data_IF_815420304581
#
_entry.id   IF_815420304581
#
_cell.length_a   1.000
_cell.length_b   1.000
_cell.length_c   1.000
_cell.angle_alpha   90.00
_cell.angle_beta   90.00
_cell.angle_gamma   90.00
#
_symmetry.space_group_name_H-M   'P 1'
#
loop_
_entity.id
_entity.type
_entity.pdbx_description
1 polymer ?
#
# COMPACT_ATOMS: atom_id res chain seq x y z
N UNK A 1 16.59 23.18 52.93
CA UNK A 1 16.46 21.92 53.04
C UNK A 1 15.89 21.79 51.55
N UNK A 2 16.44 20.32 50.90
CA UNK A 2 15.65 19.83 49.50
C UNK A 2 14.47 19.94 49.34
N UNK A 3 14.26 19.80 47.57
CA UNK A 3 12.74 19.59 47.62
C UNK A 3 12.55 17.97 47.72
N UNK A 4 11.18 18.10 47.69
CA UNK A 4 10.30 16.36 47.04
C UNK A 4 8.91 16.92 46.97
N UNK A 5 7.94 16.12 46.37
CA UNK A 5 8.58 15.51 44.87
C UNK A 5 6.88 15.14 44.12
N UNK A 6 7.23 14.76 43.23
CA UNK A 6 5.44 14.33 41.93
C UNK A 6 4.89 14.19 42.51
N UNK A 7 3.56 14.17 41.78
CA UNK A 7 2.40 13.28 41.45
C UNK A 7 1.63 14.32 40.32
N UNK A 8 1.43 13.15 38.93
CA UNK A 8 0.73 12.94 38.40
C UNK A 8 -0.09 13.62 37.41
N UNK A 9 -0.49 13.71 36.17
CA UNK A 9 -1.33 12.94 34.83
C UNK A 9 -2.19 13.99 34.36
N UNK A 10 -1.40 15.08 33.47
CA UNK A 10 -2.33 15.17 32.31
C UNK A 10 -2.95 14.43 31.74
N UNK A 11 -4.31 14.50 31.48
CA UNK A 11 -5.18 14.06 30.04
C UNK A 11 -4.61 14.40 28.92
N UNK A 12 -4.18 13.56 28.09
CA UNK A 12 -3.65 14.09 26.51
C UNK A 12 -5.14 13.00 25.67
N UNK A 13 -6.48 13.60 25.94
CA UNK A 13 -7.65 13.46 24.92
C UNK A 13 -8.51 14.46 23.97
N UNK A 14 -7.53 15.94 24.33
CA UNK A 14 -8.49 17.25 23.67
C UNK A 14 -7.21 17.43 22.27
N UNK A 15 -6.61 17.32 21.63
CA UNK A 15 -6.19 17.32 20.09
C UNK A 15 -6.57 16.62 19.44
N UNK A 16 -7.40 16.80 18.60
CA UNK A 16 -7.89 16.20 17.48
C UNK A 16 -8.86 17.39 16.78
N UNK A 17 -8.51 18.13 15.76
CA UNK A 17 -9.39 18.98 15.16
C UNK A 17 -10.57 18.23 14.36
N UNK A 18 -11.68 18.95 13.75
CA UNK A 18 -12.55 17.65 13.04
C UNK A 18 -12.13 17.87 11.57
N UNK A 19 -12.69 16.83 11.17
CA UNK A 19 -12.48 16.49 9.55
C UNK A 19 -12.84 18.00 8.77
N UNK A 20 -11.90 18.37 7.77
CA UNK A 20 -11.77 19.23 6.38
C UNK A 20 -12.19 18.37 5.36
N UNK A 21 -13.59 18.41 4.68
CA UNK A 21 -13.78 18.01 3.62
C UNK A 21 -13.71 19.20 2.54
N UNK A 22 -12.52 18.34 1.79
CA UNK A 22 -12.19 18.65 0.57
C UNK A 22 -12.75 17.34 -0.08
N UNK A 23 -13.21 17.45 -0.48
CA UNK A 23 -13.54 16.65 -2.53
C UNK A 23 -12.73 16.61 -3.22
N UNK A 24 -12.09 16.18 -3.50
CA UNK A 24 -10.84 15.62 -4.73
C UNK A 24 -11.25 14.36 -5.81
N UNK A 25 -11.29 14.71 -6.28
CA UNK A 25 -11.96 14.28 -7.77
C UNK A 25 -10.16 14.39 -8.13
N UNK A 26 -9.84 13.03 -8.28
CA UNK A 26 -8.52 12.60 -9.13
C UNK A 26 -8.43 11.55 -9.68
N UNK A 27 -8.93 10.83 -10.10
CA UNK A 27 -9.12 9.67 -10.95
C UNK A 27 -7.60 9.93 -11.81
N UNK A 28 -6.58 8.76 -10.97
CA UNK A 28 -5.27 7.82 -11.78
C UNK A 28 -4.42 7.64 -10.90
N UNK A 29 -3.50 6.43 -10.70
CA UNK A 29 -2.64 5.82 -9.50
C UNK A 29 -1.78 7.11 -9.37
N UNK A 30 -2.14 7.40 -7.97
CA UNK A 30 -0.72 7.76 -7.13
C UNK A 30 -0.53 7.13 -6.18
N UNK A 31 1.08 7.14 -6.16
CA UNK A 31 1.81 6.89 -4.62
C UNK A 31 2.26 8.30 -4.61
N UNK A 32 1.56 8.75 -2.92
CA UNK A 32 2.24 10.29 -2.98
C UNK A 32 2.98 10.14 -1.77
N UNK A 33 3.22 11.57 -1.11
CA UNK A 33 3.88 11.62 0.12
C UNK A 33 4.09 12.59 0.59
N UNK A 34 2.38 13.02 1.76
CA UNK A 34 2.17 13.86 2.33
C UNK A 34 2.76 14.19 3.36
N UNK A 35 3.49 15.37 3.85
CA UNK A 35 4.03 15.72 5.02
C UNK A 35 2.84 16.82 5.10
N UNK A 36 2.32 17.06 6.52
CA UNK A 36 1.69 17.78 7.09
C UNK A 36 1.34 17.35 8.82
N UNK A 37 2.57 17.47 9.87
CA UNK A 37 2.02 18.16 11.21
C UNK A 37 2.79 19.26 11.29
N UNK A 38 2.47 20.47 10.77
CA UNK A 38 3.13 22.15 11.52
C UNK A 38 1.63 22.10 12.61
N UNK A 39 1.94 21.90 13.77
CA UNK A 39 0.65 22.63 14.61
C UNK A 39 0.85 24.08 14.55
N UNK A 40 -0.02 24.79 14.00
CA UNK A 40 -0.15 25.83 14.19
C UNK A 40 -0.62 27.32 15.36
N UNK A 41 -0.09 26.29 16.45
CA UNK A 41 -0.24 26.73 17.76
C UNK A 41 0.42 26.83 18.95
N UNK A 42 1.59 27.36 18.45
CA UNK A 42 2.35 27.75 19.78
C UNK A 42 2.87 29.45 19.24
N UNK A 43 2.36 30.55 20.76
CA UNK A 43 2.77 31.16 20.21
C UNK A 43 4.33 31.36 20.46
N UNK A 44 5.33 31.56 19.66
CA UNK A 44 6.68 31.66 20.17
C UNK A 44 7.29 32.80 19.71
N UNK A 45 8.13 33.33 20.64
CA UNK A 45 8.45 34.75 20.67
C UNK A 45 8.88 34.42 18.92
N UNK A 46 9.19 36.10 18.53
CA UNK A 46 9.83 36.35 17.16
C UNK A 46 11.20 36.09 17.16
N UNK A 47 11.98 35.08 17.39
CA UNK A 47 13.30 34.83 17.41
C UNK A 47 13.36 33.28 16.79
N UNK A 48 12.96 32.73 15.80
CA UNK A 48 13.50 31.36 14.72
C UNK A 48 13.52 32.18 13.46
N UNK A 49 15.10 32.84 12.61
CA UNK A 49 14.89 33.07 11.60
C UNK A 49 15.71 31.45 11.26
N UNK A 50 15.38 30.80 10.45
CA UNK A 50 16.11 30.29 9.24
C UNK A 50 16.67 29.12 9.83
N UNK A 51 15.64 28.09 10.06
CA UNK A 51 16.03 26.54 9.43
C UNK A 51 14.34 26.16 8.96
N UNK A 52 14.41 26.74 7.71
CA UNK A 52 13.45 26.07 6.81
C UNK A 52 13.96 25.15 6.65
N UNK A 53 13.51 23.53 7.20
CA UNK A 53 14.43 22.53 6.48
C UNK A 53 13.69 22.44 4.95
N UNK A 54 14.79 22.06 4.18
CA UNK A 54 14.89 21.95 2.81
C UNK A 54 14.38 20.27 2.67
N UNK A 55 13.11 20.22 2.94
CA UNK A 55 12.04 19.08 3.03
C UNK A 55 12.18 19.03 0.96
N UNK A 56 12.30 17.55 0.44
CA UNK A 56 12.03 17.86 -0.72
C UNK A 56 10.73 17.72 -1.25
N UNK A 57 10.33 17.84 -2.81
CA UNK A 57 9.34 17.84 -2.56
C UNK A 57 8.55 16.40 -2.78
N UNK A 58 7.24 16.28 -2.69
CA UNK A 58 6.27 14.95 -2.23
C UNK A 58 6.54 14.61 -4.14
N UNK A 59 7.04 13.63 -4.43
CA UNK A 59 6.99 13.00 -5.84
C UNK A 59 6.64 11.21 -5.55
N UNK A 60 6.05 11.11 -7.05
CA UNK A 60 5.69 9.69 -7.14
C UNK A 60 6.80 8.85 -7.55
N UNK A 61 7.54 8.13 -6.39
CA UNK A 61 8.77 7.11 -6.29
C UNK A 61 8.69 5.72 -7.31
N UNK A 62 7.51 5.65 -7.73
CA UNK A 62 7.17 4.54 -8.04
C UNK A 62 7.53 4.23 -9.75
N UNK A 63 6.97 5.59 -10.47
CA UNK A 63 6.98 5.76 -11.88
C UNK A 63 8.08 5.83 -12.05
N UNK A 64 9.69 5.69 -11.79
CA UNK A 64 10.74 5.77 -12.29
C UNK A 64 11.62 4.70 -11.81
N UNK A 65 10.73 3.80 -10.94
CA UNK A 65 11.17 2.71 -10.41
C UNK A 65 11.11 1.30 -11.12
N UNK A 66 12.13 0.15 -11.14
CA UNK A 66 12.00 -0.91 -11.84
C UNK A 66 11.50 -1.45 -11.03
N UNK A 67 10.24 -2.14 -12.05
CA UNK A 67 9.78 -3.04 -11.25
C UNK A 67 9.51 -4.39 -12.08
N UNK A 68 9.56 -5.36 -11.31
CA UNK A 68 9.27 -6.80 -11.41
C UNK A 68 8.60 -7.85 -10.67
N UNK A 69 8.20 -9.18 -11.16
CA UNK A 69 7.62 -9.70 -10.93
C UNK A 69 7.82 -11.22 -11.06
N UNK A 70 7.18 -11.79 -10.18
CA UNK A 70 7.93 -13.58 -10.57
C UNK A 70 7.41 -14.26 -11.82
N UNK A 71 5.80 -13.80 -12.21
CA UNK A 71 4.62 -14.10 -12.80
C UNK A 71 3.58 -12.90 -13.83
N UNK A 72 3.30 -13.16 -15.13
CA UNK A 72 2.72 -12.38 -15.38
C UNK A 72 1.56 -13.23 -16.41
N UNK A 73 0.40 -12.62 -16.72
CA UNK A 73 -0.25 -13.74 -16.96
C UNK A 73 -0.27 -13.64 -18.66
N UNK A 74 -0.47 -14.43 -19.38
CA UNK A 74 -0.01 -14.76 -20.97
C UNK A 74 1.35 -15.46 -21.28
N UNK A 75 2.69 -15.46 -20.67
CA UNK A 75 3.95 -15.11 -20.98
C UNK A 75 4.09 -16.58 -21.74
N UNK A 76 3.17 -17.39 -21.22
CA UNK A 76 3.22 -19.06 -21.71
C UNK A 76 2.61 -19.60 -22.89
N UNK A 77 1.51 -18.36 -23.23
CA UNK A 77 0.90 -18.89 -24.59
C UNK A 77 -0.85 -17.69 -23.66
N UNK A 78 -2.07 -17.70 -24.96
CA UNK A 78 -2.84 -17.12 -24.37
C UNK A 78 -3.68 -17.64 -23.20
N UNK A 79 -4.47 -17.16 -22.18
CA UNK A 79 -4.82 -17.46 -21.03
C UNK A 79 -6.26 -17.10 -20.83
N UNK A 80 -7.36 -17.62 -20.25
CA UNK A 80 -8.49 -16.63 -20.04
C UNK A 80 -8.83 -16.17 -18.79
N UNK A 81 -9.35 -15.42 -18.08
CA UNK A 81 -9.89 -14.89 -17.11
C UNK A 81 -10.90 -14.42 -16.69
N UNK A 82 -11.85 -14.46 -15.82
CA UNK A 82 -13.11 -13.61 -15.66
C UNK A 82 -13.32 -13.09 -14.14
N UNK A 83 -14.07 -11.85 -14.74
CA UNK A 83 -14.26 -11.31 -13.55
C UNK A 83 -15.33 -11.68 -12.94
N UNK A 84 -15.27 -11.55 -11.30
CA UNK A 84 -16.52 -12.10 -10.31
C UNK A 84 -17.76 -11.29 -9.95
N UNK A 85 -17.55 -10.39 -11.04
CA UNK A 85 -18.92 -9.18 -10.33
C UNK A 85 -20.64 -9.59 -10.90
N UNK A 86 -20.66 -9.73 -9.61
CA UNK A 86 -22.38 -10.66 -9.83
C UNK A 86 -23.22 -9.56 -10.30
N UNK A 87 -24.62 -9.27 -11.25
CA UNK A 87 -25.54 -10.73 -10.41
C UNK A 87 -26.17 -11.23 -11.38
N UNK A 88 -25.65 -11.02 -13.22
CA UNK A 88 -26.71 -12.49 -13.88
C UNK A 88 -25.96 -13.36 -13.80
N UNK A 89 -26.60 -14.60 -13.71
CA UNK A 89 -26.52 -15.55 -13.62
C UNK A 89 -26.02 -16.20 -15.51
N UNK A 90 -25.95 -15.77 -16.24
CA UNK A 90 -26.00 -16.20 -17.75
C UNK A 90 -24.86 -15.45 -18.13
N UNK A 91 -23.96 -14.47 -17.82
CA UNK A 91 -22.99 -14.00 -18.41
C UNK A 91 -21.51 -13.73 -17.66
N UNK A 92 -21.04 -14.84 -17.95
CA UNK A 92 -19.26 -14.60 -17.04
C UNK A 92 -18.41 -13.96 -18.27
N UNK A 93 -18.62 -12.82 -18.37
CA UNK A 93 -17.61 -12.12 -19.23
C UNK A 93 -16.18 -12.73 -19.05
N UNK A 94 -15.80 -13.41 -19.38
CA UNK A 94 -14.47 -13.99 -19.45
C UNK A 94 -13.38 -13.18 -20.50
N UNK A 95 -12.16 -12.81 -20.79
CA UNK A 95 -11.30 -12.34 -21.35
C UNK A 95 -10.04 -12.82 -21.41
N UNK A 96 -9.39 -12.61 -22.81
CA UNK A 96 -7.79 -13.75 -22.90
C UNK A 96 -6.74 -12.82 -22.52
N UNK A 97 -6.09 -12.61 -21.52
CA UNK A 97 -4.87 -12.25 -21.41
C UNK A 97 -4.05 -13.17 -22.23
N UNK A 98 -2.57 -12.05 -23.01
CA UNK A 98 -1.85 -13.10 -24.10
C UNK A 98 -0.58 -11.59 -24.30
N UNK A 99 0.57 -11.89 -23.55
CA UNK A 99 1.48 -11.19 -23.84
C UNK A 99 2.02 -10.86 -25.24
N UNK A 100 2.17 -12.09 -26.06
CA UNK A 100 2.09 -12.03 -27.58
C UNK A 100 1.22 -11.45 -28.77
N UNK A 101 -0.09 -10.67 -27.89
CA UNK A 101 -1.21 -10.63 -28.30
C UNK A 101 -0.97 -9.23 -29.29
N UNK A 102 -1.01 -8.95 -30.74
CA UNK A 102 -0.87 -7.79 -31.68
C UNK A 102 -1.82 -6.79 -30.65
N UNK A 103 -3.10 -6.82 -30.40
CA UNK A 103 -3.16 -6.27 -29.47
C UNK A 103 -3.34 -5.77 -28.09
N UNK A 104 -3.01 -4.58 -28.11
CA UNK A 104 -2.05 -4.21 -26.43
C UNK A 104 -3.30 -4.45 -25.48
N UNK A 105 -4.66 -4.23 -25.33
CA UNK A 105 -5.53 -4.40 -24.45
C UNK A 105 -5.75 -5.70 -23.43
N UNK A 106 -5.25 -6.69 -24.51
CA UNK A 106 -4.98 -8.54 -24.21
C UNK A 106 -3.86 -8.18 -23.07
N UNK A 107 -2.82 -7.25 -22.95
CA UNK A 107 -1.28 -7.67 -22.13
C UNK A 107 -1.60 -6.92 -21.44
N UNK A 108 -1.15 -7.30 -20.55
CA UNK A 108 -0.94 -6.95 -18.68
C UNK A 108 0.01 -7.10 -17.90
N UNK A 109 1.42 -6.73 -18.74
CA UNK A 109 2.84 -6.68 -18.33
C UNK A 109 2.59 -5.93 -17.30
N UNK A 110 3.70 -5.84 -16.23
CA UNK A 110 4.42 -5.43 -15.04
C UNK A 110 4.39 -3.74 -14.62
N UNK A 111 4.46 -3.62 -16.01
CA UNK A 111 5.16 -1.90 -16.22
C UNK A 111 3.60 -1.06 -16.20
N UNK A 112 2.25 -1.87 -16.51
CA UNK A 112 1.46 -1.43 -16.27
C UNK A 112 0.89 -0.85 -14.69
N UNK A 113 1.40 -0.92 -13.92
CA UNK A 113 1.28 -1.26 -12.35
C UNK A 113 2.00 0.14 -11.66
N UNK A 114 2.62 1.18 -12.67
CA UNK A 114 3.28 2.06 -12.04
C UNK A 114 3.41 3.03 -13.53
N UNK A 115 2.99 2.31 -14.70
CA UNK A 115 2.51 3.59 -15.74
C UNK A 115 2.29 4.96 -15.76
N UNK A 116 0.91 4.96 -14.62
CA UNK A 116 0.03 6.44 -14.46
C UNK A 116 -1.01 6.16 -14.84
N UNK A 117 -1.12 4.96 -16.09
CA UNK A 117 -2.40 5.06 -16.72
C UNK A 117 -3.46 4.11 -16.00
N UNK A 118 -4.55 3.74 -16.15
CA UNK A 118 -5.92 3.10 -15.91
C UNK A 118 -5.74 1.66 -16.47
N UNK A 119 -4.41 1.29 -16.93
CA UNK A 119 -4.09 -0.11 -17.30
C UNK A 119 -3.61 -1.17 -15.91
N UNK A 120 -3.71 -2.11 -15.79
CA UNK A 120 -3.33 -2.82 -15.13
C UNK A 120 -2.64 -3.89 -14.90
N UNK A 121 -1.62 -4.36 -14.32
CA UNK A 121 -1.11 -5.57 -14.54
C UNK A 121 -1.53 -7.06 -13.80
N UNK A 122 -1.31 -7.77 -14.20
CA UNK A 122 -2.13 -9.38 -13.93
C UNK A 122 -1.17 -10.60 -13.95
N UNK A 123 -1.88 -11.65 -13.02
CA UNK A 123 -0.94 -12.67 -11.97
C UNK A 123 -2.02 -13.43 -13.36
N UNK A 124 -0.49 -14.42 -13.39
CA UNK A 124 -1.82 -15.56 -13.96
C UNK A 124 -2.53 -16.43 -13.04
N UNK A 125 -3.69 -16.91 -13.77
CA UNK A 125 -4.72 -17.38 -13.09
C UNK A 125 -4.61 -19.23 -12.47
N UNK A 126 -4.92 -19.09 -11.22
CA UNK A 126 -4.73 -20.22 -10.60
C UNK A 126 -5.16 -21.39 -11.38
N UNK A 127 -5.88 -21.31 -12.28
CA UNK A 127 -6.35 -22.67 -13.05
C UNK A 127 -5.12 -22.74 -13.55
N UNK A 128 -3.88 -22.03 -14.04
CA UNK A 128 -2.78 -22.47 -14.49
C UNK A 128 -1.40 -23.25 -14.02
N UNK A 129 -1.92 -23.00 -12.31
CA UNK A 129 -1.46 -23.99 -11.27
C UNK A 129 -1.50 -23.06 -9.73
N UNK A 130 -1.17 -23.98 -9.06
CA UNK A 130 -1.16 -23.70 -7.47
C UNK A 130 0.24 -22.56 -7.34
N UNK A 131 1.43 -23.12 -8.07
CA UNK A 131 2.25 -21.75 -7.74
C UNK A 131 1.88 -20.49 -8.27
N UNK A 132 0.94 -20.01 -9.21
CA UNK A 132 0.53 -18.46 -8.51
C UNK A 132 -0.31 -18.31 -7.17
N UNK A 133 -0.73 -18.91 -6.56
CA UNK A 133 -1.37 -18.67 -5.11
C UNK A 133 0.01 -17.72 -4.32
N UNK A 134 0.83 -17.85 -4.69
CA UNK A 134 1.92 -16.91 -4.38
C UNK A 134 3.05 -16.16 -5.44
N UNK A 135 1.99 -14.33 -5.65
CA UNK A 135 2.41 -13.44 -6.22
C UNK A 135 3.94 -12.70 -5.27
N UNK A 136 5.38 -12.24 -5.82
CA UNK A 136 5.84 -11.49 -5.46
C UNK A 136 6.28 -10.52 -6.80
N UNK A 137 5.94 -8.91 -6.45
CA UNK A 137 6.32 -7.58 -7.15
C UNK A 137 7.06 -6.73 -6.13
N UNK A 138 8.44 -7.12 -6.78
CA UNK A 138 9.76 -6.17 -6.32
C UNK A 138 9.39 -4.85 -7.56
N UNK A 139 10.03 -3.89 -6.19
CA UNK A 139 9.47 -2.49 -7.24
C UNK A 139 11.32 -2.02 -6.22
N UNK A 140 12.01 -1.41 -7.24
CA UNK A 140 14.00 -1.14 -7.26
C UNK A 140 13.56 0.75 -7.73
N UNK A 141 13.11 1.47 -6.31
CA UNK A 141 13.70 2.63 -6.34
C UNK A 141 14.64 3.30 -6.75
N UNK A 142 16.08 2.64 -6.79
CA UNK A 142 17.46 2.63 -7.52
C UNK A 142 18.14 3.61 -6.34
N UNK A 143 17.74 3.97 -5.62
CA UNK A 143 18.21 4.88 -3.86
C UNK A 143 17.76 4.10 -2.95
N UNK A 144 17.90 5.04 -1.53
CA UNK A 144 17.39 5.37 -0.10
C UNK A 144 15.78 6.48 -0.36
N UNK A 145 15.02 6.07 -0.13
CA UNK A 145 14.09 7.37 -0.26
C UNK A 145 13.51 7.32 1.91
N UNK A 146 12.64 8.19 2.04
CA UNK A 146 12.03 8.70 3.22
C UNK A 146 10.63 8.38 2.66
N UNK A 147 10.07 7.29 2.60
CA UNK A 147 8.35 7.14 2.52
C UNK A 147 7.61 7.32 3.38
N UNK A 148 6.59 7.68 3.05
CA UNK A 148 5.44 8.34 3.76
C UNK A 148 4.35 7.89 3.71
N UNK A 149 3.96 7.67 2.77
CA UNK A 149 2.60 6.39 2.48
C UNK A 149 3.07 5.28 1.03
N UNK A 150 2.50 4.09 1.02
CA UNK A 150 1.67 3.38 -0.35
C UNK A 150 0.87 3.18 -0.74
N UNK A 151 0.61 3.60 -1.89
CA UNK A 151 -0.67 3.14 -2.37
C UNK A 151 -1.04 2.08 -3.37
N UNK A 152 -2.02 0.95 -2.83
CA UNK A 152 -1.85 0.01 -3.71
C UNK A 152 -3.56 -0.23 -4.47
N UNK A 153 -3.79 -0.28 -5.32
CA UNK A 153 -5.11 -0.02 -6.31
C UNK A 153 -5.50 -1.44 -6.50
N UNK A 154 -6.46 -2.21 -6.35
CA UNK A 154 -6.80 -3.65 -7.23
C UNK A 154 -7.08 -3.04 -8.55
N UNK A 155 -7.41 -3.74 -9.68
CA UNK A 155 -7.65 -3.60 -10.49
C UNK A 155 -9.45 -4.80 -10.82
N UNK A 156 -9.75 -4.90 -11.91
CA UNK A 156 -10.37 -5.71 -11.68
C UNK A 156 -10.69 -6.84 -10.81
N UNK A 157 -9.91 -7.45 -9.81
CA UNK A 157 -10.18 -8.33 -9.15
C UNK A 157 -9.64 -7.75 -7.39
N UNK A 158 -10.30 -8.33 -6.44
CA UNK A 158 -10.42 -7.83 -5.07
C UNK A 158 -9.11 -8.01 -4.49
N UNK A 159 -8.36 -7.25 -3.81
CA UNK A 159 -7.15 -7.21 -2.92
C UNK A 159 -6.95 -8.82 -2.60
N UNK A 160 -5.78 -8.88 -2.26
CA UNK A 160 -5.28 -10.64 -1.91
C UNK A 160 -5.86 -10.80 -0.47
N UNK A 161 -6.61 -11.60 -0.06
CA UNK A 161 -6.84 -12.18 1.16
C UNK A 161 -5.58 -12.29 2.30
N UNK A 162 -4.61 -12.17 1.69
CA UNK A 162 -3.78 -12.36 2.68
C UNK A 162 -2.20 -12.15 1.83
N UNK A 163 -1.89 -10.83 2.20
CA UNK A 163 -0.20 -10.35 1.80
C UNK A 163 0.51 -9.74 2.84
N UNK A 164 1.55 -9.54 2.66
CA UNK A 164 2.61 -8.85 3.25
C UNK A 164 3.25 -7.71 2.52
N UNK A 165 3.51 -6.32 2.69
CA UNK A 165 4.10 -5.05 2.66
C UNK A 165 5.75 -5.33 3.10
N UNK A 166 6.72 -5.43 2.23
CA UNK A 166 7.92 -5.69 2.48
C UNK A 166 8.83 -4.29 2.38
N UNK A 167 10.06 -4.54 3.00
CA UNK A 167 10.89 -3.18 2.74
C UNK A 167 12.40 -3.69 3.24
N UNK A 168 13.23 -3.56 2.39
CA UNK A 168 14.56 -3.70 2.46
C UNK A 168 15.81 -2.11 2.58
N UNK A 169 17.13 -2.06 2.66
CA UNK A 169 17.72 -1.26 2.64
C UNK A 169 19.02 -1.26 2.00
N UNK A 170 19.36 -2.40 1.68
CA UNK A 170 20.13 -2.93 0.44
C UNK A 170 19.92 -4.22 -0.47
N UNK A 171 18.55 -3.96 -0.35
CA UNK A 171 18.19 -5.32 -1.32
C UNK A 171 18.29 -6.42 -1.27
N UNK A 172 18.77 -7.45 -0.32
CA UNK A 172 19.02 -8.28 0.27
C UNK A 172 18.11 -9.12 1.18
N UNK A 173 18.09 -8.04 2.20
CA UNK A 173 17.32 -8.58 3.47
C UNK A 173 16.39 -7.76 3.35
N UNK A 174 15.08 -8.06 3.43
CA UNK A 174 14.14 -7.89 3.56
C UNK A 174 12.86 -7.92 5.38
N UNK A 175 12.46 -6.99 4.97
CA UNK A 175 11.86 -7.09 6.54
C UNK A 175 10.16 -6.92 6.66
N UNK A 176 9.41 -7.54 7.71
CA UNK A 176 7.85 -6.44 7.52
C UNK A 176 8.20 -5.31 7.45
N UNK A 177 6.67 -4.87 7.09
CA UNK A 177 6.36 -3.51 7.25
C UNK A 177 5.32 -3.50 7.66
N UNK A 178 4.04 -4.01 7.10
CA UNK A 178 3.06 -4.26 7.36
C UNK A 178 2.41 -5.72 6.94
N UNK A 179 1.50 -6.59 7.60
CA UNK A 179 0.89 -7.54 7.44
C UNK A 179 -1.07 -7.51 7.15
N UNK A 180 -1.25 -7.90 6.04
CA UNK A 180 -2.45 -8.38 5.77
C UNK A 180 -2.72 -9.47 5.50
N UNK A 181 -4.21 -9.73 6.60
CA UNK A 181 -4.64 -11.11 6.98
C UNK A 181 -6.17 -11.34 6.37
N UNK A 182 -6.74 -12.41 5.96
CA UNK A 182 -8.45 -12.19 5.76
C UNK A 182 -9.39 -11.95 6.53
N UNK A 183 -8.69 -12.50 8.30
CA UNK A 183 -9.10 -12.15 9.54
C UNK A 183 -8.56 -11.78 10.63
N UNK A 184 -9.01 -11.43 11.74
CA UNK A 184 -7.99 -11.13 12.70
C UNK A 184 -7.16 -12.50 13.20
N UNK A 185 -7.97 -13.47 13.23
CA UNK A 185 -7.17 -14.92 13.62
C UNK A 185 -6.45 -15.25 13.21
N UNK A 186 -5.87 -15.00 11.74
CA UNK A 186 -5.10 -15.37 10.49
C UNK A 186 -3.92 -14.22 10.97
N UNK A 187 -4.16 -13.19 11.29
CA UNK A 187 -2.54 -12.15 11.71
C UNK A 187 -2.11 -12.84 12.82
N UNK A 188 -2.63 -13.75 13.51
CA UNK A 188 -2.12 -14.53 14.85
C UNK A 188 -1.51 -15.86 14.53
N UNK A 189 -1.95 -16.99 13.59
CA UNK A 189 -2.06 -17.88 13.35
C UNK A 189 -1.07 -18.05 11.84
N UNK A 190 -0.73 -17.34 10.75
CA UNK A 190 -0.24 -16.87 9.81
C UNK A 190 1.06 -16.25 10.12
N UNK A 191 0.72 -15.02 11.15
CA UNK A 191 1.38 -13.93 10.67
C UNK A 191 2.70 -13.93 12.44
N UNK A 192 1.85 -14.98 13.28
CA UNK A 192 2.36 -14.39 14.61
C UNK A 192 2.05 -13.35 15.34
N UNK A 193 1.49 -12.29 14.68
CA UNK A 193 1.05 -10.85 14.95
C UNK A 193 -0.06 -10.50 15.40
N UNK A 194 -0.51 -9.83 16.52
CA UNK A 194 -1.95 -9.61 17.24
C UNK A 194 -2.38 -8.46 16.29
N UNK A 195 -3.81 -8.64 15.78
CA UNK A 195 -4.57 -7.73 14.69
C UNK A 195 -4.64 -6.80 15.46
N UNK A 196 -4.57 -5.79 14.82
CA UNK A 196 -4.96 -4.43 14.91
C UNK A 196 -6.56 -4.05 15.17
N UNK A 197 -7.36 -3.77 15.61
CA UNK A 197 -8.70 -3.81 16.18
C UNK A 197 -8.39 -2.24 16.00
N UNK A 198 -9.98 -1.62 14.96
CA UNK A 198 -10.35 -0.62 14.77
C UNK A 198 -9.28 0.73 14.23
N UNK A 199 -9.67 1.85 14.12
CA UNK A 199 -8.75 2.74 13.68
C UNK A 199 -7.21 2.27 13.67
N UNK A 200 -6.37 2.42 12.39
CA UNK A 200 -4.88 1.74 12.11
C UNK A 200 -4.26 2.80 12.95
N UNK A 201 -3.55 2.33 14.07
CA UNK A 201 -2.72 3.79 14.73
C UNK A 201 -1.46 3.09 15.00
N UNK A 202 -0.36 3.37 14.48
CA UNK A 202 1.21 3.17 14.86
C UNK A 202 1.44 4.04 16.01
N UNK A 203 2.04 3.17 17.54
CA UNK A 203 2.83 3.71 18.69
C UNK A 203 4.27 4.07 18.05
N UNK A 204 5.02 3.49 18.01
CA UNK A 204 6.25 3.85 17.48
C UNK A 204 6.26 3.57 15.69
N UNK A 205 7.30 4.05 15.48
CA UNK A 205 7.97 4.33 13.85
C UNK A 205 7.99 2.93 13.84
N UNK A 206 9.10 2.04 14.28
CA UNK A 206 8.84 0.78 13.53
C UNK A 206 7.90 -0.51 14.17
N UNK A 207 6.71 0.28 14.06
CA UNK A 207 5.40 -0.52 14.78
C UNK A 207 5.41 -1.67 13.36
N UNK A 208 5.54 -3.06 13.39
CA UNK A 208 4.66 -3.87 12.07
C UNK A 208 3.60 -4.27 12.91
N UNK A 209 2.23 -3.89 12.11
CA UNK A 209 1.05 -4.56 12.85
C UNK A 209 0.49 -5.08 11.22
N UNK A 210 -0.16 -5.98 11.80
CA UNK A 210 -1.35 -6.88 11.12
C UNK A 210 -2.89 -6.53 11.09
N UNK A 211 -3.85 -6.28 9.94
CA UNK A 211 -4.75 -5.58 10.07
C UNK A 211 -6.19 -6.70 9.23
N UNK A 212 -7.07 -6.79 9.19
CA UNK A 212 -8.02 -7.66 8.03
C UNK A 212 -9.21 -6.73 7.58
N UNK A 213 -8.39 -5.29 7.41
CA UNK A 213 -9.97 -4.61 7.09
C UNK A 213 -9.65 -3.92 5.88
N UNK A 214 -8.67 -4.61 5.05
CA UNK A 214 -8.49 -4.43 3.70
C UNK A 214 -8.37 -6.16 2.92
N UNK A 215 -8.66 -6.90 3.29
CA UNK A 215 -8.71 -8.41 3.08
C UNK A 215 -9.80 -9.23 3.14
N UNK A 216 -11.01 -8.40 3.57
CA UNK A 216 -12.36 -9.00 3.32
C UNK A 216 -12.94 -9.17 2.10
N UNK A 217 -12.75 -10.59 1.14
CA UNK A 217 -13.85 -10.99 0.37
C UNK A 217 -14.87 -10.40 -0.57
N UNK A 218 -15.07 -8.89 -0.73
CA UNK A 218 -15.89 -8.62 -1.34
C UNK A 218 -15.63 -8.56 -2.72
N UNK A 219 -17.04 -8.85 -3.74
CA UNK A 219 -16.22 -9.15 -4.75
C UNK A 219 -15.94 -7.82 -5.61
N UNK A 220 -15.78 -6.85 -4.70
CA UNK A 220 -15.83 -5.62 -5.61
C UNK A 220 -14.19 -5.12 -5.85
N UNK A 221 -14.01 -5.11 -7.55
CA UNK A 221 -12.78 -4.40 -7.96
C UNK A 221 -12.41 -3.21 -7.42
N UNK A 222 -11.10 -2.33 -8.09
CA UNK A 222 -11.29 -0.97 -7.60
C UNK A 222 -10.98 -0.64 -6.30
N UNK A 223 -10.68 -1.42 -5.13
CA UNK A 223 -10.10 -1.34 -3.76
C UNK A 223 -8.70 -0.40 -3.96
N UNK A 224 -8.88 0.61 -2.95
CA UNK A 224 -7.62 1.38 -2.54
C UNK A 224 -7.31 1.35 -1.02
N UNK A 225 -5.87 0.72 -0.80
CA UNK A 225 -5.45 0.82 0.19
C UNK A 225 -4.16 1.93 0.37
N UNK A 226 -4.52 2.77 1.63
CA UNK A 226 -3.46 3.56 1.59
C UNK A 226 -2.69 3.07 2.92
N UNK A 227 -1.37 3.01 2.95
CA UNK A 227 -1.05 2.56 4.22
C UNK A 227 -0.09 3.89 4.35
N UNK A 228 -0.24 4.26 5.74
CA UNK A 228 0.58 5.25 5.81
C UNK A 228 1.37 5.35 7.22
N UNK A 229 3.34 5.80 7.37
CA UNK A 229 4.03 5.48 8.13
C UNK A 229 5.42 6.19 7.26
N UNK A 230 5.93 6.94 7.90
CA UNK A 230 7.21 8.03 7.86
C UNK A 230 8.29 7.09 8.30
N UNK A 231 8.85 6.19 7.25
CA UNK A 231 10.18 5.45 7.09
C UNK A 231 10.92 5.64 5.54
N UNK A 232 12.11 5.57 6.14
CA UNK A 232 13.51 5.24 5.44
C UNK A 232 13.19 4.10 4.52
N UNK A 233 12.82 3.08 3.31
CA UNK A 233 12.77 2.54 2.19
C UNK A 233 13.84 2.11 1.36
N UNK A 234 14.76 1.66 1.07
CA UNK A 234 15.57 0.80 -0.05
C UNK A 234 13.76 -0.41 -0.46
N UNK A 235 13.40 0.59 -1.92
CA UNK A 235 12.79 -1.28 -2.28
C UNK A 235 13.45 -1.57 -3.47
N UNK A 236 14.56 -2.37 -3.73
CA UNK A 236 15.55 -2.83 -4.44
C UNK A 236 15.20 -3.45 -5.51
#
# INVERSE_FOLDING_TARGET
MKPSSLTKRQNYLDFYPPYSNYDIDDDNNHFGIYNKYIPDDYNLPEYIEHVKGLFPNLINLAADAIISVNATCGETGPEYYCQLVSHNINTTDCNVCDASNPDYSKRHPIKNAIDGTENWWQSPSLKNGKRYEWITININLRQVYEIAYVIIKSAISPLPSNWILERSIDGINYYPWQYFAQTDTECWERYRVRPSIGKLRYRTDDEVICTSMYSKNNAVGHEEVKILNKFKLNVS
#
